data_IF_045980664229
#
_entry.id   IF_045980664229
#
_cell.length_a   1.000
_cell.length_b   1.000
_cell.length_c   1.000
_cell.angle_alpha   90.00
_cell.angle_beta   90.00
_cell.angle_gamma   90.00
#
_symmetry.space_group_name_H-M   'P 1'
#
loop_
_entity.id
_entity.type
_entity.pdbx_description
1 polymer ?
#
# COMPACT_ATOMS: atom_id res chain seq x y z
N UNK A 1 52.35 -17.85 -14.83
CA UNK A 1 51.34 -17.71 -15.79
C UNK A 1 50.13 -18.48 -15.71
N UNK A 2 50.57 -20.04 -15.39
CA UNK A 2 49.40 -20.74 -15.29
C UNK A 2 48.46 -20.96 -14.43
N UNK A 3 49.44 -20.92 -13.10
CA UNK A 3 48.42 -20.65 -11.91
C UNK A 3 47.56 -19.15 -11.76
N UNK A 4 48.10 -17.96 -12.60
CA UNK A 4 47.58 -16.53 -12.04
C UNK A 4 46.32 -17.03 -13.21
N UNK A 5 46.42 -17.67 -14.29
CA UNK A 5 45.32 -18.22 -15.22
C UNK A 5 44.42 -18.88 -14.64
N UNK A 6 44.46 -20.08 -14.00
CA UNK A 6 43.73 -20.42 -12.84
C UNK A 6 43.12 -20.28 -12.05
N UNK A 7 43.86 -19.43 -11.37
CA UNK A 7 43.19 -18.11 -9.77
C UNK A 7 42.02 -16.82 -11.09
N UNK A 8 42.32 -16.42 -12.19
CA UNK A 8 41.82 -15.72 -13.02
C UNK A 8 40.32 -16.54 -13.00
N UNK A 9 40.48 -17.29 -13.63
CA UNK A 9 39.61 -18.80 -14.16
C UNK A 9 38.37 -18.70 -12.70
N UNK A 10 38.69 -18.99 -11.86
CA UNK A 10 38.12 -19.79 -10.21
C UNK A 10 37.79 -17.83 -9.78
N UNK A 11 37.80 -16.71 -10.15
CA UNK A 11 37.48 -15.37 -9.63
C UNK A 11 36.83 -15.13 -10.52
N UNK A 12 36.81 -15.57 -11.73
CA UNK A 12 35.92 -14.80 -13.25
C UNK A 12 34.31 -15.81 -12.43
N UNK A 13 34.32 -17.13 -12.32
CA UNK A 13 33.44 -18.12 -11.86
C UNK A 13 32.77 -17.75 -11.06
N UNK A 14 33.47 -17.37 -9.78
CA UNK A 14 32.89 -16.96 -8.61
C UNK A 14 31.80 -15.53 -8.59
N UNK A 15 32.31 -14.49 -9.61
CA UNK A 15 32.01 -12.81 -9.94
C UNK A 15 30.80 -13.38 -10.86
N UNK A 16 31.00 -14.59 -11.97
CA UNK A 16 29.49 -14.81 -12.65
C UNK A 16 28.77 -15.38 -11.60
N UNK A 17 28.74 -16.21 -10.45
CA UNK A 17 28.05 -17.05 -10.04
C UNK A 17 27.01 -15.87 -9.17
N UNK A 18 28.16 -14.88 -8.41
CA UNK A 18 27.18 -13.80 -7.60
C UNK A 18 26.36 -12.57 -8.75
N UNK A 19 26.94 -12.41 -9.93
CA UNK A 19 26.31 -12.03 -10.55
C UNK A 19 24.67 -12.66 -11.13
N UNK A 20 24.80 -13.33 -11.17
CA UNK A 20 23.76 -14.54 -11.47
C UNK A 20 22.70 -14.47 -10.36
N UNK A 21 23.14 -14.59 -9.16
CA UNK A 21 21.99 -14.73 -7.83
C UNK A 21 21.76 -13.01 -8.10
N UNK A 22 22.45 -11.99 -7.91
CA UNK A 22 21.61 -10.73 -8.10
C UNK A 22 20.59 -10.15 -9.40
N UNK A 23 21.16 -11.37 -10.56
CA UNK A 23 20.25 -10.98 -11.31
C UNK A 23 18.65 -11.40 -11.18
N UNK A 24 18.71 -12.65 -10.80
CA UNK A 24 17.36 -13.19 -10.31
C UNK A 24 17.12 -12.63 -9.16
N UNK A 25 17.65 -12.36 -8.18
CA UNK A 25 17.07 -11.67 -7.02
C UNK A 25 16.46 -9.93 -7.23
N UNK A 26 17.24 -9.58 -8.10
CA UNK A 26 16.94 -8.16 -8.93
C UNK A 26 15.10 -8.01 -9.50
N UNK A 27 15.03 -9.35 -10.74
CA UNK A 27 13.72 -10.18 -11.12
C UNK A 27 12.94 -10.20 -9.64
N UNK A 28 12.95 -10.89 -8.44
CA UNK A 28 12.18 -11.67 -7.49
C UNK A 28 11.69 -9.82 -7.36
N UNK A 29 12.77 -8.94 -6.84
CA UNK A 29 12.08 -7.90 -5.94
C UNK A 29 11.54 -7.08 -7.00
N UNK A 30 11.83 -6.90 -8.24
CA UNK A 30 11.18 -5.81 -9.74
C UNK A 30 9.75 -6.49 -9.57
N UNK A 31 9.34 -7.65 -10.08
CA UNK A 31 8.36 -9.06 -9.81
C UNK A 31 7.22 -8.46 -8.11
N UNK A 32 7.76 -8.57 -6.89
CA UNK A 32 7.21 -7.75 -6.19
C UNK A 32 6.57 -6.77 -5.92
N UNK A 33 7.41 -5.54 -6.58
CA UNK A 33 7.32 -3.86 -6.48
C UNK A 33 6.01 -4.29 -7.57
N UNK A 34 6.10 -4.59 -8.47
CA UNK A 34 5.07 -4.59 -9.53
C UNK A 34 3.54 -4.87 -8.64
N UNK A 35 3.66 -6.12 -8.12
CA UNK A 35 2.53 -6.70 -7.65
C UNK A 35 2.17 -5.74 -6.11
N UNK A 36 2.85 -5.52 -5.38
CA UNK A 36 2.70 -4.20 -4.46
C UNK A 36 2.12 -2.92 -5.06
N UNK A 37 2.78 -2.50 -5.65
CA UNK A 37 1.99 -1.20 -6.29
C UNK A 37 0.31 -1.52 -7.22
N UNK A 38 0.34 -2.48 -7.97
CA UNK A 38 -1.02 -3.12 -8.14
C UNK A 38 -2.08 -3.06 -7.23
N UNK A 39 -1.92 -3.87 -5.96
CA UNK A 39 -2.46 -4.27 -4.68
C UNK A 39 -2.82 -2.56 -4.60
N UNK A 40 -1.60 -2.03 -4.27
CA UNK A 40 -2.28 -0.26 -3.58
C UNK A 40 -2.70 0.43 -4.51
N UNK A 41 -2.61 0.16 -5.28
CA UNK A 41 -3.83 1.08 -6.51
C UNK A 41 -5.05 0.13 -6.55
N UNK A 42 -5.38 -1.00 -6.24
CA UNK A 42 -6.66 -1.21 -6.20
C UNK A 42 -7.49 -1.20 -5.05
N UNK A 43 -6.52 -1.26 -4.01
CA UNK A 43 -7.16 -0.77 -2.57
C UNK A 43 -7.35 0.88 -2.30
N UNK A 44 -6.49 1.65 -3.06
CA UNK A 44 -6.94 2.65 -3.28
C UNK A 44 -8.10 3.21 -3.98
N UNK A 45 -8.43 2.62 -4.86
CA UNK A 45 -9.85 2.54 -5.94
C UNK A 45 -10.85 1.77 -4.52
N UNK A 46 -10.43 1.19 -4.37
CA UNK A 46 -11.76 0.46 -3.01
C UNK A 46 -12.17 1.63 -2.22
N UNK A 47 -10.86 2.17 -1.48
CA UNK A 47 -11.05 3.41 -0.28
C UNK A 47 -11.85 4.54 -0.90
N UNK A 48 -11.52 4.98 -2.21
CA UNK A 48 -12.36 5.55 -2.72
C UNK A 48 -14.23 5.71 -2.78
N UNK A 49 -14.15 4.34 -3.30
CA UNK A 49 -16.02 3.95 -3.07
C UNK A 49 -16.40 3.82 -1.99
N UNK A 50 -15.64 3.50 -1.34
CA UNK A 50 -16.18 3.38 0.21
C UNK A 50 -16.11 4.38 1.02
N UNK A 51 -15.37 5.82 0.50
CA UNK A 51 -15.68 7.00 1.03
C UNK A 51 -17.06 7.97 0.39
N UNK A 52 -17.24 7.01 -0.78
CA UNK A 52 -18.26 8.25 -1.21
C UNK A 52 -19.85 7.24 -0.72
N UNK A 53 -19.59 5.89 -0.51
CA UNK A 53 -20.70 5.31 0.28
C UNK A 53 -20.74 5.68 1.20
N UNK A 54 -19.50 6.36 2.25
CA UNK A 54 -19.88 6.63 3.73
C UNK A 54 -20.57 8.28 3.65
N UNK A 55 -20.34 8.91 2.44
CA UNK A 55 -20.70 10.31 2.14
C UNK A 55 -22.40 9.87 2.23
N UNK A 56 -22.80 9.07 1.14
CA UNK A 56 -24.21 8.98 1.08
C UNK A 56 -24.70 8.17 2.19
N UNK A 57 -24.42 7.85 2.87
CA UNK A 57 -24.98 6.80 4.13
C UNK A 57 -25.07 8.04 5.33
N UNK A 58 -23.99 9.09 5.56
CA UNK A 58 -23.98 10.26 6.57
C UNK A 58 -24.94 11.14 6.09
N UNK A 59 -25.12 11.09 4.86
CA UNK A 59 -26.78 12.08 4.45
C UNK A 59 -27.77 11.49 4.83
N UNK A 60 -27.81 10.11 4.27
CA UNK A 60 -29.55 9.96 4.62
C UNK A 60 -29.34 9.76 6.24
N UNK A 61 -27.96 9.68 6.98
CA UNK A 61 -28.29 9.17 8.77
C UNK A 61 -28.72 10.76 9.43
N UNK A 62 -28.40 11.38 8.39
CA UNK A 62 -28.51 13.26 9.21
C UNK A 62 -29.74 13.61 8.63
N UNK A 63 -30.23 12.84 7.43
CA UNK A 63 -32.13 13.04 7.07
C UNK A 63 -32.46 12.40 8.01
N UNK A 64 -32.49 10.82 8.38
CA UNK A 64 -33.41 10.26 9.69
C UNK A 64 -33.38 10.94 10.46
N UNK A 65 -32.20 11.32 11.35
CA UNK A 65 -31.83 12.12 12.28
C UNK A 65 -33.23 13.72 12.68
N UNK A 66 -33.00 13.58 11.47
CA UNK A 66 -33.70 15.35 11.38
C UNK A 66 -35.26 14.68 11.51
N UNK A 67 -36.03 13.44 10.68
CA UNK A 67 -37.16 12.88 10.66
C UNK A 67 -37.08 12.73 11.90
N UNK A 68 -36.77 11.78 12.55
CA UNK A 68 -36.94 11.65 13.84
C UNK A 68 -37.26 12.33 15.11
N UNK A 69 -36.36 13.87 14.88
CA UNK A 69 -36.58 14.85 16.01
C UNK A 69 -38.05 15.19 15.00
N UNK A 70 -38.11 15.66 14.31
CA UNK A 70 -39.86 15.74 13.46
C UNK A 70 -41.01 14.66 14.18
N UNK A 71 -40.77 13.23 14.16
CA UNK A 71 -41.38 12.98 14.51
C UNK A 71 -41.70 12.50 15.94
N UNK A 72 -40.83 12.60 16.76
CA UNK A 72 -40.91 12.75 17.79
C UNK A 72 -41.60 14.05 18.75
N UNK A 73 -41.39 15.54 18.31
CA UNK A 73 -42.06 16.41 18.47
C UNK A 73 -43.82 16.10 17.61
N UNK A 74 -43.91 15.21 16.96
CA UNK A 74 -45.46 15.02 16.54
C UNK A 74 -45.61 14.02 17.54
N UNK A 75 -45.33 12.59 18.01
CA UNK A 75 -45.93 12.29 19.27
C UNK A 75 -45.88 12.81 20.68
N UNK A 76 -45.25 14.33 21.02
CA UNK A 76 -45.56 14.94 21.72
C UNK A 76 -46.83 15.58 21.69
N UNK A 77 -46.93 16.56 20.43
CA UNK A 77 -48.02 16.74 20.16
C UNK A 77 -49.50 16.17 20.45
N UNK A 78 -49.19 14.44 19.84
CA UNK A 78 -50.23 13.78 19.83
C UNK A 78 -50.63 13.15 21.19
N UNK A 79 -49.66 13.41 21.92
CA UNK A 79 -49.88 12.90 23.19
C UNK A 79 -50.28 14.07 24.59
N UNK A 80 -50.20 15.32 24.11
CA UNK A 80 -50.39 16.46 24.43
C UNK A 80 -52.20 16.63 24.42
N UNK A 81 -52.37 16.46 22.81
CA UNK A 81 -53.83 16.07 22.51
C UNK A 81 -54.64 15.20 23.15
N UNK A 82 -53.74 13.59 23.26
CA UNK A 82 -54.88 13.22 23.90
C UNK A 82 -55.49 13.68 25.44
N UNK A 83 -54.35 13.99 26.13
CA UNK A 83 -53.97 14.89 27.84
C UNK A 83 -55.20 15.20 27.90
N UNK A 84 -54.98 16.10 26.83
CA UNK A 84 -56.22 17.36 26.74
C UNK A 84 -57.45 16.90 26.63
N UNK A 85 -57.77 16.39 25.96
CA UNK A 85 -59.15 15.85 25.37
C UNK A 85 -59.62 15.14 26.94
N UNK A 86 -58.91 13.58 27.58
CA UNK A 86 -59.01 13.23 28.58
C UNK A 86 -59.32 14.30 30.07
N UNK A 87 -58.44 15.19 29.92
CA UNK A 87 -58.73 16.41 31.31
C UNK A 87 -60.40 16.87 30.75
N UNK A 88 -60.61 17.31 29.23
CA UNK A 88 -61.76 17.76 29.08
C UNK A 88 -62.96 16.81 29.26
N UNK A 89 -62.55 15.37 29.06
CA UNK A 89 -63.97 14.41 29.59
C UNK A 89 -64.05 14.25 30.89
N UNK A 90 -63.58 14.24 31.87
CA UNK A 90 -63.10 14.07 32.95
C UNK A 90 -63.90 15.45 33.44
N UNK A 91 -63.64 16.76 33.33
CA UNK A 91 -64.24 18.01 33.47
C UNK A 91 -65.44 18.52 33.00
N UNK A 92 -66.26 17.66 31.98
CA UNK A 92 -66.97 17.94 31.21
C UNK A 92 -69.07 16.90 31.80
N UNK A 93 -68.73 16.33 32.72
CA UNK A 93 -69.68 16.12 33.22
C UNK A 93 -70.60 17.04 33.17
N UNK A 94 -70.71 18.22 33.56
CA UNK A 94 -71.76 19.10 33.22
C UNK A 94 -71.69 20.27 32.47
N UNK A 95 -71.70 19.96 31.32
CA UNK A 95 -71.83 20.74 30.28
C UNK A 95 -72.11 20.43 28.69
N UNK A 96 -73.66 20.33 28.29
CA UNK A 96 -74.03 20.32 27.15
C UNK A 96 -73.86 21.41 26.52
N UNK A 97 -73.55 21.12 25.44
CA UNK A 97 -73.43 22.37 24.16
C UNK A 97 -72.49 23.29 24.00
N UNK A 98 -71.35 22.76 23.24
CA UNK A 98 -70.85 23.82 21.94
C UNK A 98 -69.33 23.45 22.02
N UNK A 99 -68.82 22.31 20.85
CA UNK A 99 -67.68 22.50 20.22
C UNK A 99 -67.00 20.83 20.12
N UNK A 100 -67.96 19.87 21.21
CA UNK A 100 -67.45 18.39 21.42
C UNK A 100 -67.26 17.57 20.42
N UNK A 101 -66.59 17.41 19.57
CA UNK A 101 -65.93 16.23 18.68
C UNK A 101 -64.97 16.00 17.86
N UNK A 102 -64.14 17.45 17.87
CA UNK A 102 -63.11 16.80 16.63
C UNK A 102 -61.96 18.15 17.44
N UNK A 103 -60.64 17.64 17.09
CA UNK A 103 -59.19 18.28 17.83
C UNK A 103 -58.14 18.04 16.47
N UNK A 104 -57.60 19.15 16.47
CA UNK A 104 -56.89 19.28 15.71
C UNK A 104 -55.34 19.05 15.99
N UNK A 105 -54.43 18.40 15.10
CA UNK A 105 -53.35 17.51 15.37
C UNK A 105 -52.46 18.16 13.95
N UNK A 106 -51.24 18.89 14.19
CA UNK A 106 -51.08 19.73 13.36
C UNK A 106 -50.66 18.54 12.06
N UNK A 107 -50.32 17.48 12.07
CA UNK A 107 -49.71 16.03 11.27
C UNK A 107 -50.85 15.48 10.35
N UNK A 108 -51.90 14.83 11.75
CA UNK A 108 -53.27 14.17 11.12
C UNK A 108 -54.25 15.40 10.64
N UNK A 109 -54.46 16.64 10.80
CA UNK A 109 -55.20 17.10 10.83
C UNK A 109 -56.48 17.41 11.80
N UNK A 110 -57.76 17.92 11.55
CA UNK A 110 -58.91 17.66 12.57
C UNK A 110 -59.00 16.19 12.22
N UNK A 111 -59.05 15.40 13.70
CA UNK A 111 -59.79 14.03 14.26
C UNK A 111 -60.70 14.31 14.73
N UNK A 112 -61.59 13.40 15.17
CA UNK A 112 -62.81 12.93 15.86
C UNK A 112 -62.13 12.44 17.42
N UNK A 113 -62.66 12.88 18.53
CA UNK A 113 -61.90 13.22 19.67
C UNK A 113 -61.55 11.47 20.07
N UNK A 114 -62.63 10.44 19.25
CA UNK A 114 -62.33 8.94 19.73
C UNK A 114 -61.31 8.44 18.57
N UNK A 115 -61.12 9.58 17.91
CA UNK A 115 -59.45 8.57 17.07
C UNK A 115 -57.86 9.25 17.77
N UNK A 116 -58.10 10.08 18.47
CA UNK A 116 -56.64 10.75 19.28
C UNK A 116 -55.55 9.51 19.46
N UNK A 117 -56.01 8.65 19.93
CA UNK A 117 -55.43 7.37 20.81
C UNK A 117 -55.13 6.68 18.87
N UNK A 118 -55.62 6.53 18.14
CA UNK A 118 -55.31 6.33 16.66
C UNK A 118 -53.92 7.00 16.48
N UNK A 119 -53.99 8.32 16.21
CA UNK A 119 -53.43 9.20 15.84
C UNK A 119 -51.94 9.19 16.80
N UNK A 120 -51.79 8.43 18.37
CA UNK A 120 -51.06 8.88 19.35
C UNK A 120 -50.13 7.36 18.49
N UNK A 121 -50.71 6.10 18.04
CA UNK A 121 -50.37 4.97 17.85
C UNK A 121 -49.38 5.08 16.54
N UNK A 122 -50.17 5.73 15.48
CA UNK A 122 -49.78 5.83 14.68
C UNK A 122 -48.42 6.88 14.63
N UNK A 123 -48.19 8.02 15.11
CA UNK A 123 -46.88 8.46 15.53
C UNK A 123 -45.98 8.10 16.06
N UNK A 124 -46.65 7.26 17.27
CA UNK A 124 -45.13 6.52 17.90
C UNK A 124 -44.96 5.12 16.99
N UNK A 125 -45.66 4.63 16.20
CA UNK A 125 -44.93 3.45 14.97
C UNK A 125 -43.75 4.16 14.15
N UNK A 126 -44.31 5.74 13.75
CA UNK A 126 -43.46 6.39 13.01
C UNK A 126 -42.39 7.10 13.64
N UNK A 127 -42.09 6.94 14.79
CA UNK A 127 -40.69 7.46 15.31
C UNK A 127 -40.22 5.93 15.96
N UNK A 128 -40.11 4.77 15.93
CA UNK A 128 -40.25 3.25 15.68
C UNK A 128 -39.16 3.20 14.75
N UNK A 129 -39.87 3.31 13.63
CA UNK A 129 -39.78 3.54 12.20
C UNK A 129 -38.31 4.14 12.01
N UNK A 130 -38.26 5.54 12.31
CA UNK A 130 -37.11 6.15 12.29
C UNK A 130 -36.12 6.08 13.14
N UNK A 131 -36.09 5.48 14.38
CA UNK A 131 -35.13 5.43 15.35
C UNK A 131 -34.83 4.16 14.35
N UNK A 132 -35.26 2.97 14.27
CA UNK A 132 -35.03 1.85 13.24
C UNK A 132 -33.83 1.91 12.33
N UNK A 133 -34.35 2.98 11.43
CA UNK A 133 -33.78 3.78 10.51
C UNK A 133 -31.94 4.30 10.99
N UNK A 134 -32.32 5.42 12.12
CA UNK A 134 -31.32 5.84 12.31
C UNK A 134 -30.50 5.00 13.08
N UNK A 135 -30.69 3.88 13.59
CA UNK A 135 -29.94 2.58 14.06
C UNK A 135 -29.10 2.11 12.96
N UNK A 136 -29.88 1.69 11.53
CA UNK A 136 -29.29 0.88 10.71
C UNK A 136 -28.37 1.51 9.95
N UNK A 137 -28.47 2.74 9.83
CA UNK A 137 -27.33 3.96 8.87
C UNK A 137 -26.50 4.30 9.60
N UNK A 138 -26.42 4.54 11.12
CA UNK A 138 -25.80 4.87 11.76
C UNK A 138 -24.47 3.38 11.96
N UNK A 139 -24.84 2.31 11.87
CA UNK A 139 -24.23 1.37 11.59
C UNK A 139 -23.36 0.56 10.55
N UNK A 140 -23.88 1.23 9.59
CA UNK A 140 -23.38 1.44 8.70
C UNK A 140 -22.36 2.34 8.65
N UNK A 141 -22.24 3.66 8.63
CA UNK A 141 -21.32 4.83 9.31
C UNK A 141 -20.11 4.03 9.41
N UNK A 142 -20.66 3.52 11.28
CA UNK A 142 -19.53 2.84 11.62
C UNK A 142 -18.68 1.80 11.01
N UNK A 143 -19.33 0.86 10.28
CA UNK A 143 -18.85 -0.21 9.42
C UNK A 143 -18.02 0.16 8.43
N UNK A 144 -18.27 1.36 7.55
CA UNK A 144 -17.25 2.08 6.82
C UNK A 144 -16.11 2.88 7.08
N UNK A 145 -16.50 3.60 8.43
CA UNK A 145 -15.51 4.20 9.05
C UNK A 145 -14.21 3.41 9.55
N UNK A 146 -14.69 2.08 10.02
CA UNK A 146 -13.32 0.93 9.89
C UNK A 146 -13.00 0.24 8.92
N UNK A 147 -13.77 -0.07 8.00
CA UNK A 147 -13.14 -0.49 6.63
C UNK A 147 -12.24 0.45 5.80
N UNK A 148 -12.84 2.16 5.82
CA UNK A 148 -11.66 3.44 5.64
C UNK A 148 -10.60 2.91 6.47
N UNK A 149 -10.49 3.00 7.74
CA UNK A 149 -9.44 3.06 8.61
C UNK A 149 -8.78 1.66 8.10
N UNK A 150 -9.04 0.38 7.92
CA UNK A 150 -8.58 -0.63 7.50
C UNK A 150 -7.57 -0.61 6.39
N UNK A 151 -8.45 -0.43 5.63
CA UNK A 151 -7.82 0.16 4.13
C UNK A 151 -7.08 1.17 4.11
N UNK A 152 -7.04 2.10 4.70
CA UNK A 152 -5.66 3.19 4.98
C UNK A 152 -4.33 2.08 5.31
N UNK A 153 -4.60 1.68 6.29
CA UNK A 153 -3.46 0.72 7.09
C UNK A 153 -2.77 0.08 6.27
N UNK A 154 -3.58 -0.76 5.37
CA UNK A 154 -3.10 -1.76 4.00
C UNK A 154 -2.46 -1.03 3.07
N UNK A 155 -2.74 -0.11 2.64
CA UNK A 155 -2.10 1.05 1.72
C UNK A 155 -0.81 1.33 2.20
N UNK A 156 -0.87 2.09 3.43
CA UNK A 156 0.95 2.40 4.45
C UNK A 156 1.16 1.06 4.61
N UNK A 157 0.90 0.04 4.87
CA UNK A 157 1.53 -0.80 5.17
C UNK A 157 2.50 -1.68 3.19
N UNK A 158 1.84 -1.41 2.58
CA UNK A 158 2.24 -1.46 0.97
C UNK A 158 2.95 -0.65 0.32
N UNK A 159 2.96 0.62 1.13
CA UNK A 159 4.06 1.64 0.27
C UNK A 159 5.59 1.76 1.50
N UNK A 160 5.24 0.68 2.54
CA UNK A 160 6.32 0.73 3.52
C UNK A 160 6.96 -0.69 2.47
N UNK A 161 6.25 -1.43 2.20
CA UNK A 161 7.17 -2.31 1.62
C UNK A 161 8.05 -2.10 0.13
N UNK A 162 7.04 -1.29 -0.69
CA UNK A 162 7.28 -0.86 -1.85
C UNK A 162 9.18 -0.03 -1.18
N UNK A 163 8.85 0.85 -0.96
CA UNK A 163 10.07 1.96 -0.36
C UNK A 163 11.03 0.89 0.55
N UNK A 164 11.09 -0.23 0.84
CA UNK A 164 11.35 -1.24 1.24
C UNK A 164 12.45 -2.30 0.43
N UNK A 165 12.16 -2.28 -0.65
CA UNK A 165 12.17 -3.00 -2.12
C UNK A 165 12.44 -2.20 -3.14
N UNK A 166 12.25 -0.77 -3.06
CA UNK A 166 13.41 -0.23 -3.71
C UNK A 166 14.78 0.38 -3.37
N UNK A 167 14.88 0.33 -1.72
CA UNK A 167 16.37 0.31 -1.08
C UNK A 167 16.78 -0.43 -1.29
N UNK A 168 16.29 -1.87 -1.31
CA UNK A 168 17.22 -3.30 -1.80
C UNK A 168 17.53 -3.20 -3.18
N UNK A 169 17.01 -3.12 -4.33
CA UNK A 169 17.19 -2.99 -5.75
C UNK A 169 18.05 -2.13 -5.83
N UNK A 170 18.06 -0.39 -5.11
CA UNK A 170 19.14 0.41 -5.03
C UNK A 170 20.56 -0.36 -4.92
N UNK A 171 20.92 -0.69 -3.59
CA UNK A 171 21.62 -1.34 -2.94
C UNK A 171 22.17 -2.69 -4.03
N UNK A 172 21.29 -3.51 -4.59
CA UNK A 172 21.97 -4.47 -5.64
C UNK A 172 22.46 -3.70 -7.25
N UNK A 173 21.88 -2.28 -7.36
CA UNK A 173 22.63 -2.17 -8.53
C UNK A 173 23.55 -1.58 -8.35
N UNK A 174 23.75 -0.81 -6.88
CA UNK A 174 25.47 -0.58 -6.71
C UNK A 174 27.02 -1.75 -6.50
N UNK A 175 25.97 -2.55 -5.77
CA UNK A 175 26.54 -4.37 -5.92
C UNK A 175 27.17 -5.12 -6.99
N UNK A 176 26.15 -4.98 -7.75
CA UNK A 176 26.27 -5.34 -9.66
C UNK A 176 27.72 -4.39 -10.09
N UNK A 177 27.37 -3.12 -9.93
CA UNK A 177 28.60 -2.09 -10.27
C UNK A 177 29.50 -2.54 -9.69
N UNK A 178 30.02 -2.68 -8.39
CA UNK A 178 31.36 -2.98 -7.14
C UNK A 178 31.76 -4.33 -8.30
N UNK A 179 30.77 -5.53 -8.40
CA UNK A 179 31.49 -6.17 -9.27
C UNK A 179 31.58 -6.67 -10.57
N UNK A 180 31.41 -6.09 -11.73
CA UNK A 180 31.64 -5.68 -12.88
C UNK A 180 32.92 -5.00 -12.57
N UNK A 181 33.10 -3.64 -12.05
CA UNK A 181 34.56 -2.67 -11.78
C UNK A 181 35.50 -3.50 -11.60
N UNK A 182 35.56 -4.79 -10.60
CA UNK A 182 36.65 -5.76 -9.58
C UNK A 182 36.84 -6.35 -10.83
N UNK A 183 36.19 -7.14 -11.48
CA UNK A 183 36.14 -8.16 -12.53
C UNK A 183 37.12 -7.23 -13.70
N UNK A 184 35.99 -5.91 -14.43
CA UNK A 184 36.92 -5.51 -15.16
C UNK A 184 38.96 -5.13 -14.56
N UNK A 185 38.88 -4.80 -13.57
CA UNK A 185 40.44 -4.28 -13.05
C UNK A 185 41.14 -5.85 -12.79
N UNK A 186 40.24 -6.70 -12.45
CA UNK A 186 41.18 -8.21 -12.31
C UNK A 186 42.02 -8.87 -13.80
N UNK A 187 40.64 -8.29 -14.83
CA UNK A 187 41.25 -8.58 -16.10
C UNK A 187 42.71 -8.10 -16.39
N UNK A 188 42.30 -6.74 -16.38
CA UNK A 188 43.10 -5.68 -16.98
C UNK A 188 44.48 -5.89 -16.37
N UNK A 189 44.82 -6.41 -14.66
CA UNK A 189 45.83 -6.89 -14.27
C UNK A 189 46.37 -7.95 -15.07
N UNK A 190 45.52 -8.72 -14.87
CA UNK A 190 46.42 -10.09 -15.51
C UNK A 190 46.79 -9.97 -16.71
N UNK A 191 46.06 -9.26 -17.62
CA UNK A 191 46.40 -9.27 -19.20
C UNK A 191 47.86 -7.97 -19.22
N UNK A 192 48.23 -7.28 -18.06
CA UNK A 192 49.41 -6.47 -18.11
C UNK A 192 50.29 -7.41 -17.84
N UNK A 193 49.70 -8.37 -16.52
CA UNK A 193 51.35 -9.03 -16.20
C UNK A 193 51.43 -10.03 -17.13
N UNK A 194 50.59 -10.79 -18.58
CA UNK A 194 50.89 -11.38 -19.06
C UNK A 194 51.94 -11.28 -20.35
N UNK A 195 51.61 -9.39 -20.48
CA UNK A 195 52.40 -9.14 -21.21
C UNK A 195 53.82 -8.94 -20.43
N UNK A 196 53.64 -8.50 -19.34
CA UNK A 196 55.17 -8.55 -18.89
C UNK A 196 55.56 -9.75 -18.89
N UNK A 197 55.31 -10.84 -18.25
CA UNK A 197 55.82 -12.34 -18.50
C UNK A 197 56.18 -12.10 -19.83
N UNK A 198 55.99 -12.24 -20.45
CA UNK A 198 56.43 -12.43 -21.92
C UNK A 198 57.54 -11.60 -22.79
N UNK A 199 57.51 -10.28 -21.87
CA UNK A 199 59.15 -9.45 -22.41
C UNK A 199 59.82 -10.40 -21.75
N UNK A 200 59.83 -10.35 -20.19
CA UNK A 200 60.72 -11.04 -19.29
C UNK A 200 61.38 -11.93 -19.71
N UNK A 201 59.99 -13.00 -20.21
CA UNK A 201 60.70 -14.43 -20.94
C UNK A 201 61.81 -13.64 -22.10
N UNK A 202 61.38 -13.12 -22.96
CA UNK A 202 62.51 -12.93 -24.20
C UNK A 202 63.70 -12.37 -23.69
N UNK A 203 63.72 -10.78 -22.91
CA UNK A 203 64.75 -10.53 -22.31
C UNK A 203 65.75 -11.65 -21.52
N UNK A 204 65.21 -12.48 -21.07
CA UNK A 204 65.68 -13.60 -20.37
C UNK A 204 66.86 -14.46 -21.34
N UNK A 205 65.81 -14.72 -22.26
CA UNK A 205 66.72 -15.87 -23.34
C UNK A 205 67.59 -14.96 -24.48
N UNK A 206 67.02 -13.90 -24.33
CA UNK A 206 68.55 -13.16 -25.24
C UNK A 206 69.59 -13.13 -24.70
N UNK A 207 69.12 -12.50 -23.19
CA UNK A 207 70.41 -12.16 -22.22
C UNK A 207 71.65 -13.65 -22.15
N UNK A 208 71.28 -14.69 -22.01
CA UNK A 208 71.20 -15.75 -21.79
C UNK A 208 72.27 -16.62 -23.02
N UNK A 209 71.30 -15.95 -24.29
CA UNK A 209 72.30 -16.20 -25.44
C UNK A 209 73.33 -15.23 -25.84
N UNK A 210 73.70 -13.99 -25.33
CA UNK A 210 74.66 -13.42 -25.48
C UNK A 210 75.65 -13.94 -24.55
N UNK A 211 75.50 -14.47 -23.16
CA UNK A 211 76.55 -14.53 -22.31
C UNK A 211 77.35 -15.91 -22.87
N UNK A 212 76.11 -16.98 -23.41
CA UNK A 212 76.41 -17.97 -24.26
C UNK A 212 77.51 -17.88 -24.96
N UNK A 213 77.03 -17.12 -26.57
CA UNK A 213 78.09 -16.69 -27.09
C UNK A 213 79.39 -15.73 -27.09
N UNK A 214 79.50 -14.78 -26.03
CA UNK A 214 80.69 -14.24 -26.02
C UNK A 214 81.78 -14.94 -25.63
N UNK A 215 82.02 -15.71 -24.99
CA UNK A 215 83.09 -16.91 -24.73
C UNK A 215 83.27 -17.53 -26.01
N UNK A 216 82.63 -18.17 -27.21
CA UNK A 216 82.54 -18.71 -28.29
C UNK A 216 83.28 -18.27 -29.13
N UNK A 217 82.86 -16.94 -29.13
CA UNK A 217 83.45 -15.54 -30.43
C UNK A 217 84.66 -15.15 -29.90
N UNK A 218 84.89 -15.25 -28.25
CA UNK A 218 86.24 -14.85 -27.81
C UNK A 218 87.15 -15.45 -27.99
N UNK A 219 86.67 -17.18 -28.14
CA UNK A 219 87.94 -18.34 -28.68
C UNK A 219 88.62 -18.06 -30.36
N UNK A 220 86.87 -17.69 -30.58
CA UNK A 220 87.13 -17.83 -32.15
C UNK A 220 88.17 -16.56 -32.59
N UNK A 221 88.09 -15.80 -32.12
CA UNK A 221 88.80 -14.39 -32.38
C UNK A 221 90.48 -14.62 -32.39
N UNK A 222 90.53 -15.66 -30.82
CA UNK A 222 91.82 -15.80 -30.45
C UNK A 222 92.40 -17.13 -31.15
N UNK A 223 91.70 -17.91 -31.91
CA UNK A 223 92.08 -18.83 -32.97
C UNK A 223 92.16 -17.81 -34.39
N UNK A 224 91.55 -17.37 -34.60
CA UNK A 224 91.89 -16.38 -35.88
C UNK A 224 92.96 -15.68 -36.13
N UNK A 225 93.30 -14.97 -35.03
CA UNK A 225 94.42 -14.25 -34.29
C UNK A 225 95.85 -14.88 -34.65
N UNK A 226 95.66 -16.43 -34.27
CA UNK A 226 96.68 -17.15 -34.09
C UNK A 226 97.21 -18.02 -35.67
N UNK A 227 96.19 -17.67 -36.52
CA UNK A 227 97.05 -18.03 -37.77
C UNK A 227 97.31 -16.82 -38.56
#
# INVERSE_FOLDING_TARGET
IENMKQQLEASEQVAKTELQRLDEETEHLTAMQSDLARQKKKKEGELKNLKTQLESDRSSLASYREALKTEKRNLESAEDTLSSMRRRRDEAETMRNVGIGMMFIPFVGWIPMNEASNAVRTAKREVESCESQVKSYSNKVSKYESEISQAKRDIQEADNKIHETDAKLLDMSVQRRVVADVQHKMRRAVHQLGKLCGVGSVAELQTRHQILLAPVIKVMEEMTTAL
#
